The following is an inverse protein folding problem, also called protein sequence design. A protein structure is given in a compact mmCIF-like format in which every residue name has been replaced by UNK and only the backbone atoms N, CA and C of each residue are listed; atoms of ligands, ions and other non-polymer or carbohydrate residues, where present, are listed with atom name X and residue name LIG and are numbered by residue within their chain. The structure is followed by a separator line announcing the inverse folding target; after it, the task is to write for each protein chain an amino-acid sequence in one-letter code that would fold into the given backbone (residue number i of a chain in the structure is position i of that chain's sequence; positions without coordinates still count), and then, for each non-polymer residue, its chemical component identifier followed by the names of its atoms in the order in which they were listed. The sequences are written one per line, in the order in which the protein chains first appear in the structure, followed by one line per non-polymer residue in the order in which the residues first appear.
data_IF_854801882341
#
_entry.id   IF_854801882341
#
_cell.length_a   1.000
_cell.length_b   1.000
_cell.length_c   1.000
_cell.angle_alpha   90.00
_cell.angle_beta   90.00
_cell.angle_gamma   90.00
#
_symmetry.space_group_name_H-M   'P 1'
#
loop_
_entity.id
_entity.type
_entity.pdbx_description
1 polymer ?
#
# COMPACT_ATOMS: atom_id res chain seq x y z
N UNK A 1 -21.59 10.82 -7.30
CA UNK A 1 -20.87 9.93 -7.52
C UNK A 1 -19.35 10.43 -7.83
N UNK A 2 -18.46 11.34 -7.20
CA UNK A 2 -17.76 12.68 -8.26
C UNK A 2 -16.62 11.85 -8.35
N UNK A 3 -16.56 11.89 -9.94
CA UNK A 3 -15.26 11.29 -10.53
C UNK A 3 -14.45 12.57 -11.11
N UNK A 4 -13.78 13.43 -10.04
CA UNK A 4 -12.76 14.53 -11.05
C UNK A 4 -11.74 14.01 -11.26
N UNK A 5 -12.17 14.20 -12.54
CA UNK A 5 -11.23 14.79 -14.16
C UNK A 5 -9.55 14.20 -13.95
N UNK A 6 -9.28 14.44 -15.48
CA UNK A 6 -8.02 14.56 -16.06
C UNK A 6 -7.13 15.08 -15.82
N UNK A 7 -5.61 14.61 -16.16
CA UNK A 7 -4.05 15.41 -15.92
C UNK A 7 -3.34 13.68 -15.72
N UNK A 8 -2.03 13.99 -16.80
CA UNK A 8 -1.53 12.95 -17.37
C UNK A 8 -0.39 13.18 -15.47
N UNK A 9 -0.77 12.83 -14.64
CA UNK A 9 -0.07 12.29 -13.45
C UNK A 9 -0.29 10.85 -12.67
N UNK A 10 0.65 10.32 -12.55
CA UNK A 10 0.53 8.72 -11.76
C UNK A 10 -0.44 8.71 -10.76
N UNK A 11 -1.50 8.37 -10.67
CA UNK A 11 -2.55 7.88 -10.46
C UNK A 11 -2.44 7.20 -9.19
N UNK A 12 -1.98 8.07 -8.16
CA UNK A 12 -1.55 7.72 -6.99
C UNK A 12 -2.43 7.46 -6.10
N UNK A 13 -2.85 6.84 -5.47
CA UNK A 13 -4.04 7.11 -4.12
C UNK A 13 -4.46 8.18 -3.84
N UNK A 14 -5.39 8.82 -3.66
CA UNK A 14 -6.06 9.63 -2.85
C UNK A 14 -5.78 9.87 -1.24
N UNK A 15 -5.81 11.14 -1.30
CA UNK A 15 -5.29 11.39 -0.16
C UNK A 15 -5.46 10.76 1.05
N UNK A 16 -5.03 9.97 1.83
CA UNK A 16 -5.34 8.94 3.31
C UNK A 16 -6.17 7.90 2.35
N UNK A 17 -5.77 7.60 1.48
CA UNK A 17 -5.90 6.07 1.12
C UNK A 17 -4.69 5.36 0.52
N UNK A 18 -4.61 3.93 0.52
CA UNK A 18 -3.27 3.29 0.07
C UNK A 18 -4.05 2.13 -1.07
N UNK A 19 -3.04 1.60 -2.10
CA UNK A 19 -3.30 0.64 -2.75
C UNK A 19 -2.69 -0.65 -2.47
N UNK A 20 -3.43 -1.26 -2.72
CA UNK A 20 -2.94 -2.90 -2.69
C UNK A 20 -3.21 -3.50 -4.00
N UNK A 21 -2.54 -4.77 -4.28
CA UNK A 21 -2.66 -5.85 -5.94
C UNK A 21 -3.06 -7.17 -4.96
N UNK A 22 -4.39 -7.29 -5.14
CA UNK A 22 -4.80 -9.07 -5.06
C UNK A 22 -4.73 -9.96 -5.84
N UNK A 23 -3.95 -11.50 -5.73
CA UNK A 23 -4.30 -12.29 -6.21
C UNK A 23 -3.17 -12.24 -7.62
N UNK A 24 -3.06 -13.07 -8.50
CA UNK A 24 -2.01 -12.87 -9.67
C UNK A 24 -2.33 -12.23 -10.24
N UNK A 25 -4.04 -12.14 -10.93
CA UNK A 25 -3.87 -11.02 -11.76
C UNK A 25 -3.69 -9.56 -11.30
N UNK A 26 -3.05 -9.31 -9.96
CA UNK A 26 -3.01 -8.29 -9.41
C UNK A 26 -3.83 -6.87 -9.58
N UNK A 27 -5.31 -7.33 -9.12
CA UNK A 27 -6.22 -7.00 -8.89
C UNK A 27 -5.50 -5.55 -8.01
N UNK A 28 -5.85 -4.04 -8.57
CA UNK A 28 -5.94 -3.12 -7.88
C UNK A 28 -7.05 -2.40 -6.71
N UNK A 29 -6.74 -2.51 -5.92
CA UNK A 29 -7.69 -2.07 -4.72
C UNK A 29 -7.09 -0.79 -4.43
N UNK A 30 -7.87 0.13 -3.68
CA UNK A 30 -7.60 1.41 -3.08
C UNK A 30 -8.65 1.32 -1.73
N UNK A 31 -7.87 1.44 -0.88
CA UNK A 31 -8.37 1.20 0.70
C UNK A 31 -8.19 2.80 1.33
N UNK A 32 -9.08 2.76 1.98
CA UNK A 32 -8.83 3.90 2.79
C UNK A 32 -8.09 3.98 4.26
N UNK A 33 -7.26 4.53 4.91
CA UNK A 33 -6.05 4.35 5.80
C UNK A 33 -6.96 4.20 7.11
N UNK A 34 -8.16 4.10 7.54
CA UNK A 34 -9.03 3.62 8.57
C UNK A 34 -9.06 2.17 8.33
N UNK A 35 -8.73 1.32 7.41
CA UNK A 35 -8.87 -0.45 7.83
C UNK A 35 -7.16 -0.30 7.72
N UNK A 36 -6.37 0.45 7.94
CA UNK A 36 -4.98 -0.10 8.86
C UNK A 36 -5.15 -0.04 10.16
N UNK A 37 -6.34 0.35 10.93
CA UNK A 37 -6.79 0.63 12.60
C UNK A 37 -7.26 -0.98 12.78
N UNK A 38 -8.17 -1.83 11.16
CA UNK A 38 -8.98 -2.88 11.59
C UNK A 38 -7.85 -3.87 12.23
N UNK A 39 -8.17 -4.66 13.31
CA UNK A 39 -6.54 -5.62 13.75
C UNK A 39 -6.59 -6.99 12.57
N UNK A 40 -7.74 -7.17 12.15
CA UNK A 40 -7.27 -8.01 10.66
C UNK A 40 -6.48 -7.79 10.13
N UNK A 41 -6.74 -6.30 9.85
CA UNK A 41 -5.91 -5.83 8.67
C UNK A 41 -4.34 -5.66 9.32
N UNK A 42 -4.33 -4.89 10.89
CA UNK A 42 -2.91 -5.27 11.09
C UNK A 42 -2.42 -6.42 11.41
N UNK A 43 -3.01 -7.36 11.64
CA UNK A 43 -2.38 -8.61 11.72
C UNK A 43 -1.82 -9.47 10.09
N UNK A 44 -2.31 -9.00 8.91
CA UNK A 44 -2.17 -9.16 7.71
C UNK A 44 -0.63 -8.68 7.47
N UNK A 45 -0.73 -7.53 7.89
CA UNK A 45 0.47 -6.47 7.35
C UNK A 45 2.04 -7.63 8.64
N UNK A 46 1.38 -7.81 9.69
CA UNK A 46 2.40 -8.75 10.96
C UNK A 46 3.16 -9.91 10.51
N UNK A 47 1.56 -10.79 10.16
CA UNK A 47 2.34 -11.86 8.88
C UNK A 47 3.00 -11.68 7.79
N UNK A 48 2.69 -10.50 6.83
CA UNK A 48 3.74 -9.99 5.80
C UNK A 48 5.00 -9.53 6.26
N UNK A 49 4.73 -8.51 7.48
CA UNK A 49 6.39 -8.05 7.85
C UNK A 49 7.24 -9.11 8.44
N UNK A 50 6.68 -10.48 9.11
CA UNK A 50 7.69 -12.04 9.01
C UNK A 50 7.87 -12.23 8.19
N UNK A 51 7.11 -12.62 7.26
CA UNK A 51 7.50 -13.36 5.74
C UNK A 51 8.07 -13.08 5.25
N UNK A 52 8.08 -11.23 4.47
CA UNK A 52 8.81 -10.89 3.51
C UNK A 52 10.09 -9.77 4.30
N UNK A 53 10.20 -9.58 5.60
CA UNK A 53 10.73 -8.70 6.47
C UNK A 53 10.48 -7.48 5.75
N UNK A 54 10.67 -6.22 6.53
CA UNK A 54 11.09 -4.56 5.61
C UNK A 54 12.32 -4.74 5.61
N UNK A 55 12.86 -5.28 4.60
CA UNK A 55 14.35 -5.59 4.19
C UNK A 55 14.83 -3.81 3.49
N UNK A 56 14.79 -3.44 4.85
CA UNK A 56 15.27 -1.56 4.61
C UNK A 56 17.09 -2.22 4.39
N UNK A 57 17.19 -2.69 3.06
CA UNK A 57 18.55 -2.85 3.17
C UNK A 57 19.25 -1.27 2.84
N UNK A 58 19.58 -0.17 4.20
CA UNK A 58 20.51 0.99 3.62
C UNK A 58 21.98 -0.31 3.74
N UNK A 59 22.60 -0.33 2.62
CA UNK A 59 24.27 0.05 2.23
C UNK A 59 24.74 1.04 2.91
N UNK A 60 25.24 1.51 4.06
CA UNK A 60 25.40 2.63 4.40
C UNK A 60 26.87 2.78 3.07
N UNK A 61 26.26 3.66 2.73
CA UNK A 61 27.47 4.35 1.77
C UNK A 61 28.40 5.73 2.62
N UNK A 62 29.44 5.11 2.91
CA UNK A 62 29.89 5.87 3.59
C UNK A 62 31.19 6.46 2.18
N UNK A 63 30.28 7.64 1.71
CA UNK A 63 30.84 8.73 1.19
C UNK A 63 31.00 9.71 1.77
#
# INVERSE_FOLDING_TARGET
MDLTAAGGGRQGAPKGHFVVYVGEEMWRCVLPTTYLRNPSMLRLLEDAAEEYGFCRRRKGSNY
#
